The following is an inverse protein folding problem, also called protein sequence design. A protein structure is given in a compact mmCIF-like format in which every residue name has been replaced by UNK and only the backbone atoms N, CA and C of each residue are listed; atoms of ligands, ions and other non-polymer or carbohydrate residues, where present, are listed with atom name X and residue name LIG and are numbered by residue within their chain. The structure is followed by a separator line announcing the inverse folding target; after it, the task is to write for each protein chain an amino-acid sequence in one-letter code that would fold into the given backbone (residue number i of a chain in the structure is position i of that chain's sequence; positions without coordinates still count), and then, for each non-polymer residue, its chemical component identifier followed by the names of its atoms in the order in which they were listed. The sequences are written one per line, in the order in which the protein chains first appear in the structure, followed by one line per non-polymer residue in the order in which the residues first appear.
data_IF_438688385984
#
_entry.id   IF_438688385984
#
_cell.length_a   1.000
_cell.length_b   1.000
_cell.length_c   1.000
_cell.angle_alpha   90.00
_cell.angle_beta   90.00
_cell.angle_gamma   90.00
#
_symmetry.space_group_name_H-M   'P 1'
#
loop_
_entity.id
_entity.type
_entity.pdbx_description
1 polymer ?
#
# COMPACT_ATOMS: atom_id res chain seq x y z
N UNK A 1 1.81 -14.02 -4.77
CA UNK A 1 2.63 -13.40 -3.63
C UNK A 1 2.19 -12.00 -3.13
N UNK A 2 1.64 -11.16 -4.47
CA UNK A 2 1.60 -9.66 -4.71
C UNK A 2 0.89 -9.07 -3.09
N UNK A 3 -0.61 -9.64 -2.97
CA UNK A 3 -1.51 -9.54 -1.82
C UNK A 3 -0.81 -9.59 -0.29
N UNK A 4 0.18 -10.35 0.00
CA UNK A 4 1.14 -10.51 1.07
C UNK A 4 2.08 -9.50 1.43
N UNK A 5 2.60 -9.05 0.26
CA UNK A 5 3.55 -7.72 0.48
C UNK A 5 2.56 -6.37 0.56
N UNK A 6 1.54 -6.46 0.09
CA UNK A 6 0.79 -5.51 0.17
C UNK A 6 0.42 -4.80 1.36
N UNK A 7 -0.23 -6.12 2.19
CA UNK A 7 -0.81 -6.25 3.30
C UNK A 7 0.21 -6.34 4.52
N UNK A 8 1.44 -6.26 4.46
CA UNK A 8 2.72 -6.26 5.07
C UNK A 8 3.33 -4.65 4.82
N UNK A 9 2.84 -3.85 3.74
CA UNK A 9 3.28 -2.42 3.48
C UNK A 9 2.09 -1.66 4.34
N UNK A 10 0.90 -2.22 4.53
CA UNK A 10 0.15 -1.12 5.07
C UNK A 10 0.33 -1.89 6.54
N UNK A 11 0.91 -3.01 6.90
CA UNK A 11 1.01 -3.02 8.57
C UNK A 11 2.28 -2.08 9.08
N UNK A 12 3.28 -1.96 8.24
CA UNK A 12 4.52 -1.64 8.40
C UNK A 12 3.70 0.44 8.37
N UNK A 13 3.01 0.64 7.59
CA UNK A 13 2.49 1.99 7.43
C UNK A 13 1.82 2.74 8.60
N UNK A 14 1.39 1.74 9.49
CA UNK A 14 0.39 1.70 10.47
C UNK A 14 1.11 1.68 11.94
N UNK A 15 1.56 0.82 11.97
CA UNK A 15 2.65 0.95 12.96
C UNK A 15 3.51 1.27 13.60
N UNK A 16 4.61 1.68 12.16
CA UNK A 16 6.18 1.73 12.46
C UNK A 16 6.07 2.95 11.42
N UNK A 17 5.27 3.62 10.74
CA UNK A 17 5.48 4.55 10.08
C UNK A 17 5.60 4.60 8.74
N UNK A 18 6.07 3.10 8.29
CA UNK A 18 6.72 2.96 7.02
C UNK A 18 8.52 2.58 7.32
N UNK A 19 8.89 3.19 8.17
CA UNK A 19 10.05 2.89 8.36
C UNK A 19 10.90 1.65 8.41
N UNK A 20 9.80 0.69 9.26
CA UNK A 20 10.59 -0.65 9.15
C UNK A 20 9.49 -1.60 8.43
N UNK A 21 9.54 -2.82 8.41
CA UNK A 21 8.70 -3.56 8.48
C UNK A 21 7.93 -4.33 9.11
N UNK A 22 7.09 -4.31 9.05
CA UNK A 22 6.07 -5.15 10.54
C UNK A 22 5.19 -6.10 9.93
N UNK A 23 6.51 -7.38 9.98
CA UNK A 23 5.72 -8.59 9.69
C UNK A 23 4.54 -9.14 10.94
N UNK A 24 4.75 -8.73 12.28
CA UNK A 24 3.96 -9.68 13.18
C UNK A 24 4.38 -8.50 14.17
N UNK A 25 3.47 -8.56 15.57
CA UNK A 25 4.10 -7.78 16.94
C UNK A 25 5.40 -8.38 17.61
N UNK A 26 5.32 -9.95 17.25
CA UNK A 26 7.19 -10.09 17.43
C UNK A 26 8.07 -9.87 16.88
N UNK A 27 7.96 -10.64 14.94
CA UNK A 27 8.68 -9.63 13.91
C UNK A 27 8.42 -8.78 13.51
N UNK A 28 9.47 -7.84 14.16
CA UNK A 28 9.66 -6.31 13.46
C UNK A 28 11.20 -6.48 12.84
N UNK A 29 11.52 -6.17 11.34
CA UNK A 29 12.81 -5.98 10.69
C UNK A 29 12.64 -4.45 10.40
N UNK A 30 13.94 -3.95 11.13
CA UNK A 30 14.39 -2.83 11.29
C UNK A 30 15.58 -2.82 9.80
N UNK A 31 16.54 -1.58 9.74
CA UNK A 31 17.15 -1.81 8.53
C UNK A 31 18.72 -2.81 9.00
N UNK A 32 18.99 -3.14 10.03
CA UNK A 32 20.07 -3.75 10.32
C UNK A 32 19.63 -5.42 10.20
N UNK A 33 18.43 -5.99 11.00
CA UNK A 33 18.14 -6.98 10.85
C UNK A 33 17.70 -7.59 9.53
N UNK A 34 17.51 -6.57 8.67
CA UNK A 34 17.34 -6.61 6.64
C UNK A 34 18.47 -7.15 6.40
N UNK A 35 19.53 -6.44 6.69
CA UNK A 35 21.02 -7.00 6.50
C UNK A 35 21.82 -7.71 6.81
N UNK A 36 21.20 -8.49 7.79
CA UNK A 36 21.49 -9.72 8.56
C UNK A 36 20.90 -11.04 7.69
N UNK A 37 19.64 -10.54 7.01
CA UNK A 37 18.96 -11.37 6.75
C UNK A 37 19.39 -12.19 5.41
N UNK A 38 19.34 -13.16 4.59
CA UNK A 38 20.07 -13.81 3.42
C UNK A 38 19.23 -13.21 2.03
N UNK A 39 17.71 -12.67 2.27
CA UNK A 39 16.90 -11.89 1.44
C UNK A 39 16.69 -10.59 1.91
N UNK A 40 17.80 -9.74 2.12
CA UNK A 40 18.10 -8.21 1.99
C UNK A 40 17.40 -7.51 1.06
N UNK A 41 17.76 -7.58 -0.04
CA UNK A 41 17.87 -6.88 -1.53
C UNK A 41 15.96 -7.44 -1.28
N UNK A 42 15.58 -8.22 -1.66
CA UNK A 42 13.66 -8.72 -1.64
C UNK A 42 13.28 -7.50 -0.32
N UNK A 43 14.03 -7.65 0.69
CA UNK A 43 13.05 -6.51 1.86
C UNK A 43 13.66 -5.29 1.49
N UNK A 44 14.65 -4.92 0.93
CA UNK A 44 14.84 -3.44 0.05
C UNK A 44 13.67 -3.23 -0.56
N UNK A 45 13.32 -3.89 -1.86
CA UNK A 45 12.07 -3.72 -2.51
C UNK A 45 10.43 -3.72 -1.67
N UNK A 46 10.70 -4.67 -1.42
CA UNK A 46 9.13 -4.81 0.24
C UNK A 46 9.47 -3.22 0.90
N UNK A 47 10.26 -2.52 1.04
CA UNK A 47 10.21 -1.32 1.93
C UNK A 47 10.05 -0.15 1.19
N UNK A 48 9.61 -0.49 -0.06
CA UNK A 48 9.43 1.05 -0.67
C UNK A 48 8.00 0.95 -0.50
N UNK A 49 6.84 0.11 -0.31
CA UNK A 49 5.38 0.51 -0.47
C UNK A 49 4.87 1.07 0.51
N UNK A 50 5.54 0.72 2.00
CA UNK A 50 4.98 1.57 2.73
C UNK A 50 5.72 2.93 2.83
N UNK A 51 7.10 3.28 2.56
CA UNK A 51 7.31 4.56 2.03
C UNK A 51 6.61 5.52 1.19
N UNK A 52 5.87 4.57 0.14
CA UNK A 52 5.13 5.23 -1.25
C UNK A 52 3.55 5.51 0.32
N UNK A 53 3.10 4.54 0.61
CA UNK A 53 1.90 4.48 1.51
C UNK A 53 1.96 6.19 2.60
N UNK A 54 3.29 6.36 3.21
CA UNK A 54 3.54 7.67 3.81
C UNK A 54 3.33 9.03 3.31
N UNK A 55 4.11 8.80 2.23
CA UNK A 55 3.69 9.93 1.52
C UNK A 55 2.50 10.06 0.50
N UNK A 56 1.84 9.15 0.14
CA UNK A 56 -0.04 9.48 -0.08
C UNK A 56 -0.65 9.66 1.03
N UNK A 57 -0.35 9.20 2.27
CA UNK A 57 -1.08 9.17 3.61
C UNK A 57 -2.30 8.51 3.09
N UNK A 58 -1.98 7.26 2.69
CA UNK A 58 -3.51 6.20 2.33
C UNK A 58 -3.93 6.20 3.79
N UNK A 59 -5.69 6.29 2.66
CA UNK A 59 -6.36 5.72 3.48
C UNK A 59 -6.94 4.64 3.93
N UNK A 60 -7.69 3.82 5.20
CA UNK A 60 -7.69 2.62 5.16
C UNK A 60 -8.47 2.06 4.21
N UNK A 61 -9.66 2.72 3.51
CA UNK A 61 -10.46 2.67 2.85
C UNK A 61 -10.24 2.46 1.23
N UNK A 62 -9.15 3.88 1.12
CA UNK A 62 -8.46 3.24 -0.52
C UNK A 62 -7.42 2.23 -0.18
N UNK A 63 -7.30 1.61 0.69
CA UNK A 63 -6.05 0.49 0.73
C UNK A 63 -7.02 -0.68 0.59
N UNK A 64 -8.31 -1.33 1.27
CA UNK A 64 -9.05 -1.82 0.96
C UNK A 64 -9.74 -1.89 -0.46
N UNK A 65 -10.00 -0.86 -0.91
CA UNK A 65 -9.84 -1.19 -2.45
C UNK A 65 -8.81 -1.36 -3.38
N UNK A 66 -7.80 -1.37 -3.21
CA UNK A 66 -6.71 -1.57 -3.42
C UNK A 66 -6.32 -2.80 -3.38
N UNK A 67 -6.66 -3.30 -1.92
CA UNK A 67 -6.48 -5.12 -1.87
C UNK A 67 -7.55 -5.86 -2.42
N UNK A 68 -8.49 -5.22 -2.86
CA UNK A 68 -9.88 -6.00 -3.55
C UNK A 68 -9.41 -6.12 -4.77
N UNK A 69 -8.90 -5.05 -5.61
CA UNK A 69 -8.66 -4.95 -7.03
C UNK A 69 -7.44 -5.75 -7.44
N UNK A 70 -6.23 -5.95 -6.28
CA UNK A 70 -5.44 -6.85 -6.23
C UNK A 70 -5.81 -7.94 -6.57
N UNK A 71 -6.80 -8.13 -5.72
CA UNK A 71 -7.32 -10.12 -4.91
C UNK A 71 -7.89 -10.09 -7.07
N UNK A 72 -8.95 -9.39 -7.45
CA UNK A 72 -9.88 -9.50 -8.19
C UNK A 72 -8.69 -9.39 -9.69
N UNK A 73 -7.30 -8.73 -9.55
CA UNK A 73 -6.44 -8.75 -10.79
C UNK A 73 -6.11 -9.80 -11.01
N UNK A 74 -5.40 -11.32 -9.54
CA UNK A 74 -4.72 -12.24 -9.79
C UNK A 74 -5.39 -13.40 -10.38
N UNK A 75 -7.14 -13.29 -10.22
CA UNK A 75 -7.96 -14.31 -10.89
C UNK A 75 -8.06 -14.60 -12.28
N UNK A 76 -7.67 -12.88 -13.34
CA UNK A 76 -7.54 -13.46 -14.78
C UNK A 76 -5.97 -14.12 -14.76
N UNK A 77 -5.81 -14.82 -15.78
CA UNK A 77 -4.91 -15.96 -16.12
C UNK A 77 -3.94 -14.68 -17.12
N UNK A 78 -3.81 -13.76 -16.36
CA UNK A 78 -2.37 -12.51 -17.47
C UNK A 78 -1.88 -11.89 -16.29
N UNK A 79 -0.53 -12.32 -16.29
CA UNK A 79 0.42 -11.90 -15.24
C UNK A 79 1.00 -10.11 -15.84
N UNK A 80 -0.05 -9.62 -15.67
CA UNK A 80 0.97 -8.20 -15.61
C UNK A 80 1.72 -8.19 -14.54
N UNK A 81 2.98 -7.65 -14.79
CA UNK A 81 4.75 -7.54 -14.43
C UNK A 81 4.14 -6.88 -13.23
N UNK A 82 5.25 -7.25 -11.73
CA UNK A 82 5.19 -6.36 -10.84
C UNK A 82 6.29 -5.27 -10.73
N UNK A 83 5.59 -4.28 -11.95
CA UNK A 83 6.59 -3.30 -11.83
C UNK A 83 5.92 -2.06 -11.02
N UNK A 84 6.46 -1.34 -10.17
CA UNK A 84 5.98 -0.04 -9.48
C UNK A 84 5.41 0.49 -10.08
N UNK A 85 5.32 0.78 -11.22
CA UNK A 85 4.84 1.60 -12.22
C UNK A 85 3.18 1.48 -12.89
N UNK A 86 3.18 -0.20 -12.73
CA UNK A 86 1.76 -0.37 -13.03
C UNK A 86 0.75 0.20 -11.81
N UNK A 87 1.85 -0.34 -10.45
CA UNK A 87 1.22 0.36 -9.27
C UNK A 87 0.91 1.60 -9.26
N UNK A 88 1.76 2.54 -9.68
CA UNK A 88 1.63 4.17 -9.76
C UNK A 88 0.33 4.62 -10.52
N UNK A 89 0.25 3.46 -12.02
CA UNK A 89 -0.77 4.27 -12.83
C UNK A 89 -1.74 3.17 -12.28
N UNK A 90 -2.09 2.69 -11.18
CA UNK A 90 -3.46 2.26 -11.09
C UNK A 90 -3.60 3.04 -9.77
N UNK A 91 -2.33 3.47 -9.26
CA UNK A 91 -2.60 5.06 -8.17
C UNK A 91 -2.79 6.52 -8.76
N UNK A 92 -2.60 6.53 -9.77
CA UNK A 92 -2.88 7.86 -10.66
C UNK A 92 -4.14 7.55 -11.07
N UNK A 93 -5.28 6.45 -11.60
CA UNK A 93 -6.19 5.77 -11.61
C UNK A 93 -7.03 6.56 -10.48
N UNK A 94 -6.64 5.66 -9.39
CA UNK A 94 -7.17 5.75 -7.87
C UNK A 94 -7.38 7.40 -8.15
N UNK A 95 -6.33 8.62 -7.81
CA UNK A 95 -5.76 9.48 -7.56
C UNK A 95 -7.10 10.18 -8.34
N UNK A 96 -6.94 10.06 -9.82
CA UNK A 96 -7.42 11.12 -10.91
C UNK A 96 -8.97 10.63 -10.81
N UNK A 97 -9.98 9.50 -10.38
CA UNK A 97 -10.93 9.34 -9.54
C UNK A 97 -11.10 9.98 -8.16
N UNK A 98 -10.34 9.93 -7.48
CA UNK A 98 -10.42 10.96 -6.28
C UNK A 98 -11.03 12.34 -6.10
N UNK A 99 -11.10 12.98 -7.63
CA UNK A 99 -11.42 14.07 -7.74
C UNK A 99 -12.52 14.11 -7.79
N UNK A 100 -13.48 12.90 -7.97
CA UNK A 100 -15.00 12.90 -7.61
C UNK A 100 -15.27 13.04 -6.47
N UNK A 101 -14.49 13.07 -5.34
CA UNK A 101 -14.88 12.93 -3.94
C UNK A 101 -15.01 14.72 -3.58
N UNK A 102 -13.95 15.73 -4.11
CA UNK A 102 -14.32 17.14 -3.64
C UNK A 102 -15.92 17.84 -4.32
N UNK A 103 -16.71 17.92 -3.46
CA UNK A 103 -17.90 18.52 -3.36
C UNK A 103 -18.41 18.91 -4.53
N UNK A 104 -19.90 19.66 -4.26
CA UNK A 104 -20.10 20.09 -3.07
C UNK A 104 -21.69 20.34 -2.74
N UNK A 105 -21.83 20.91 -1.42
CA UNK A 105 -23.12 21.89 -0.62
C UNK A 105 -24.21 20.63 0.06
N UNK A 106 -24.48 21.73 1.12
CA UNK A 106 -25.89 21.96 2.15
C UNK A 106 -26.44 20.70 2.38
N UNK A 107 -26.26 20.58 3.64
CA UNK A 107 -27.58 20.27 4.48
C UNK A 107 -27.15 20.72 6.11
N UNK A 108 -26.99 21.41 6.42
CA UNK A 108 -27.03 22.31 7.88
C UNK A 108 -27.05 23.36 8.03
N UNK A 109 -28.11 23.59 7.41
CA UNK A 109 -29.40 25.36 7.91
C UNK A 109 -30.33 24.51 8.80
N UNK A 110 -30.64 24.58 9.64
CA UNK A 110 -31.82 24.94 10.76
C UNK A 110 -32.31 23.56 11.34
N UNK A 111 -31.98 23.29 12.53
CA UNK A 111 -32.54 23.41 13.58
C UNK A 111 -31.87 23.24 14.86
#
# INVERSE_FOLDING_TARGET
MSLMVFGLGWRSYKHVSGQMLYFAPDLILNEQRMKESSFYSLCLTMWQIPQEFVKLQVTQEEFLCMKALLLLNTSKNHPLPPNLLSLLVFFLFILSHSSIYQEPLLFKDNI
#
